data_IF_978353233698
#
_entry.id   IF_978353233698
#
_cell.length_a   1.000
_cell.length_b   1.000
_cell.length_c   1.000
_cell.angle_alpha   90.00
_cell.angle_beta   90.00
_cell.angle_gamma   90.00
#
_symmetry.space_group_name_H-M   'P 1'
#
loop_
_entity.id
_entity.type
_entity.pdbx_description
1 polymer ?
#
# COMPACT_ATOMS: atom_id res chain seq x y z
N UNK A 1 7.05 -5.79 -15.19
CA UNK A 1 7.13 -5.99 -13.63
C UNK A 1 8.11 -5.33 -13.19
N UNK A 2 7.68 -4.90 -12.19
CA UNK A 2 8.37 -3.97 -11.14
C UNK A 2 9.94 -4.09 -11.23
N UNK A 3 11.19 -2.83 -11.09
CA UNK A 3 12.69 -3.40 -10.82
C UNK A 3 12.99 -3.81 -9.28
N UNK A 4 12.30 -3.23 -8.53
CA UNK A 4 12.58 -4.39 -7.51
C UNK A 4 12.20 -5.68 -6.96
N UNK A 5 11.74 -6.13 -7.82
CA UNK A 5 11.24 -7.94 -7.74
C UNK A 5 12.24 -8.33 -8.52
N UNK A 6 13.14 -7.52 -9.59
CA UNK A 6 14.11 -8.09 -10.05
C UNK A 6 15.35 -7.85 -9.45
N UNK A 7 15.69 -7.04 -8.19
CA UNK A 7 17.40 -6.96 -7.60
C UNK A 7 17.49 -7.85 -6.94
N UNK A 8 16.53 -9.10 -6.50
CA UNK A 8 17.13 -10.06 -5.48
C UNK A 8 17.26 -9.75 -4.16
N UNK A 9 16.62 -7.91 -4.23
CA UNK A 9 16.54 -7.56 -2.37
C UNK A 9 15.64 -8.34 -1.96
N UNK A 10 15.26 -9.13 -1.21
CA UNK A 10 14.18 -9.90 -0.19
C UNK A 10 13.58 -8.62 0.61
N UNK A 11 14.62 -8.32 1.31
CA UNK A 11 14.12 -7.12 2.30
C UNK A 11 13.09 -5.95 1.61
N UNK A 12 13.35 -5.79 0.43
CA UNK A 12 12.77 -4.27 -0.23
C UNK A 12 11.48 -4.85 -1.22
N UNK A 13 11.61 -6.18 -1.90
CA UNK A 13 10.72 -6.90 -1.89
C UNK A 13 9.18 -6.91 -1.12
N UNK A 14 9.89 -7.55 0.10
CA UNK A 14 8.99 -7.92 1.52
C UNK A 14 7.72 -6.68 1.60
N UNK A 15 8.85 -5.60 1.87
CA UNK A 15 8.31 -4.12 2.42
C UNK A 15 7.79 -3.62 0.59
N UNK A 16 7.65 -3.50 0.06
CA UNK A 16 6.83 -3.57 -1.63
C UNK A 16 6.02 -4.30 -1.67
N UNK A 17 5.38 -5.79 -1.15
CA UNK A 17 4.72 -6.67 -1.43
C UNK A 17 3.75 -6.56 0.24
N UNK A 18 4.01 -5.87 1.28
CA UNK A 18 3.25 -5.23 1.71
C UNK A 18 2.52 -4.11 1.58
N UNK A 19 3.55 -3.17 0.92
CA UNK A 19 2.96 -1.69 0.79
C UNK A 19 1.76 -1.89 -0.32
N UNK A 20 1.74 -2.94 -1.80
CA UNK A 20 0.60 -3.50 -2.90
C UNK A 20 -0.49 -4.04 -2.01
N UNK A 21 -0.31 -4.70 -1.17
CA UNK A 21 -1.54 -5.25 -0.01
C UNK A 21 -2.32 -4.12 0.15
N UNK A 22 -1.65 -3.58 0.89
CA UNK A 22 -2.34 -2.03 1.61
C UNK A 22 -3.15 -1.22 0.78
N UNK A 23 -2.28 -0.97 -0.22
CA UNK A 23 -2.80 -0.08 -1.63
C UNK A 23 -4.32 -0.79 -2.09
N UNK A 24 -4.02 -2.34 -2.09
CA UNK A 24 -5.13 -2.58 -2.82
C UNK A 24 -6.28 -3.02 -2.10
N UNK A 25 -6.55 -3.31 -1.09
CA UNK A 25 -7.06 -3.11 0.23
C UNK A 25 -7.39 -1.94 0.13
N UNK A 26 -6.83 -1.09 0.28
CA UNK A 26 -7.17 0.46 0.70
C UNK A 26 -7.80 0.70 -0.62
N UNK A 27 -8.10 0.46 -1.74
CA UNK A 27 -8.71 0.71 -3.12
C UNK A 27 -9.86 -0.38 -3.23
N UNK A 28 -10.10 -1.23 -2.71
CA UNK A 28 -11.38 -2.29 -3.03
C UNK A 28 -11.84 -2.61 -1.38
N UNK A 29 -11.28 -2.70 -0.50
CA UNK A 29 -11.79 -2.80 0.77
C UNK A 29 -11.38 -1.98 1.84
N UNK A 30 -11.83 -0.69 1.64
CA UNK A 30 -11.11 0.26 3.00
C UNK A 30 -11.44 0.08 4.17
N UNK A 31 -12.48 -0.62 4.14
CA UNK A 31 -13.34 -1.07 5.90
C UNK A 31 -12.40 -1.66 6.38
N UNK A 32 -11.81 -2.95 6.04
CA UNK A 32 -10.92 -4.10 6.12
C UNK A 32 -9.84 -3.35 6.92
N UNK A 33 -9.50 -2.11 6.35
CA UNK A 33 -7.91 -1.07 6.88
C UNK A 33 -8.45 -0.16 8.57
N UNK A 34 -9.55 -0.15 8.52
CA UNK A 34 -10.34 0.54 10.03
C UNK A 34 -10.76 -0.58 10.96
N UNK A 35 -10.46 -1.79 11.08
CA UNK A 35 -10.41 -2.97 11.22
C UNK A 35 -9.01 -3.66 12.19
N UNK A 36 -8.27 -3.28 11.12
CA UNK A 36 -6.97 -3.99 11.14
C UNK A 36 -5.94 -3.44 12.27
N UNK A 37 -5.00 -4.10 12.85
CA UNK A 37 -4.22 -3.92 14.04
C UNK A 37 -2.66 -3.26 12.92
N UNK A 38 -3.26 -1.89 12.32
CA UNK A 38 -1.99 -1.55 11.39
C UNK A 38 -0.94 -1.27 12.32
N UNK A 39 0.37 -1.42 12.06
CA UNK A 39 2.02 -0.52 12.85
C UNK A 39 1.57 0.82 12.18
N UNK A 40 2.82 1.97 12.71
CA UNK A 40 2.53 3.06 12.41
C UNK A 40 2.97 3.27 11.42
N UNK A 41 4.07 2.25 10.72
CA UNK A 41 4.54 2.61 9.30
C UNK A 41 3.86 2.10 8.45
N UNK A 42 2.15 1.37 8.47
CA UNK A 42 1.63 1.18 7.71
C UNK A 42 0.50 2.17 7.61
N UNK A 43 0.48 2.89 8.58
CA UNK A 43 -0.88 3.85 8.80
C UNK A 43 -0.26 5.36 8.14
N UNK A 44 1.16 4.97 8.30
CA UNK A 44 2.15 6.37 7.35
C UNK A 44 1.91 6.10 5.94
N UNK A 45 2.25 4.71 5.22
CA UNK A 45 2.20 4.61 4.05
C UNK A 45 0.64 4.75 3.14
N UNK A 46 -0.30 4.52 4.04
CA UNK A 46 -2.07 4.55 4.08
C UNK A 46 -2.39 5.96 3.30
N UNK A 47 -1.88 6.70 4.86
CA UNK A 47 -2.13 8.35 4.94
C UNK A 47 -1.13 9.01 3.16
N UNK A 48 -0.30 8.45 3.04
CA UNK A 48 0.11 8.72 1.73
C UNK A 48 -0.16 8.30 0.27
N UNK A 49 -1.10 7.30 0.60
CA UNK A 49 -2.12 6.73 -0.55
C UNK A 49 -3.39 7.48 -0.65
N UNK A 50 -4.24 7.56 0.28
CA UNK A 50 -5.61 8.51 0.21
C UNK A 50 -5.42 9.36 -0.22
N UNK A 51 -4.19 10.37 -0.56
CA UNK A 51 -3.60 11.77 -0.96
C UNK A 51 -3.70 11.39 -2.78
N UNK A 52 -3.29 10.12 -3.08
CA UNK A 52 -2.99 10.01 -4.15
C UNK A 52 -4.32 9.60 -5.38
N UNK A 53 -5.13 8.84 -4.39
CA UNK A 53 -6.42 8.41 -4.84
C UNK A 53 -7.74 9.32 -5.10
N UNK A 54 -7.41 10.30 -4.45
CA UNK A 54 -8.43 11.32 -4.79
C UNK A 54 -8.52 12.15 -6.04
N UNK A 55 -7.09 11.96 -6.31
CA UNK A 55 -7.06 12.31 -8.06
C UNK A 55 -7.53 11.34 -9.08
N UNK A 56 -7.44 10.47 -8.80
CA UNK A 56 -8.23 9.37 -10.02
C UNK A 56 -9.73 9.20 -10.04
N UNK A 57 -10.42 9.55 -8.99
CA UNK A 57 -11.83 9.43 -8.60
C UNK A 57 -12.52 10.42 -9.82
N UNK A 58 -11.83 11.83 -10.72
CA UNK A 58 -12.10 12.68 -10.63
C UNK A 58 -12.32 12.72 -12.17
N UNK A 59 -11.92 11.43 -13.26
CA UNK A 59 -11.88 11.49 -14.68
C UNK A 59 -12.66 10.30 -15.46
#
# INVERSE_FOLDING_TARGET
VPDILLSGNHGEIEKWRRRQALKRTLERRPDLLDSASLTPEEEKMLSGFRSDNSEKADI
#
